data_IF_496414149644
#
_entry.id   IF_496414149644
#
_cell.length_a   1.000
_cell.length_b   1.000
_cell.length_c   1.000
_cell.angle_alpha   90.00
_cell.angle_beta   90.00
_cell.angle_gamma   90.00
#
_symmetry.space_group_name_H-M   'P 1'
#
loop_
_entity.id
_entity.type
_entity.pdbx_description
1 polymer ?
#
# COMPACT_ATOMS: atom_id res chain seq x y z
N UNK A 1 -3.70 15.28 -18.62
CA UNK A 1 -2.41 14.44 -18.51
C UNK A 1 -1.62 14.51 -17.27
N UNK A 2 -0.87 15.96 -16.59
CA UNK A 2 -0.45 15.97 -15.74
C UNK A 2 -1.09 15.91 -14.45
N UNK A 3 -2.32 16.10 -14.42
CA UNK A 3 -3.24 15.81 -12.89
C UNK A 3 -3.37 14.62 -12.70
N UNK A 4 -3.06 13.53 -13.73
CA UNK A 4 -2.84 11.93 -13.91
C UNK A 4 -2.44 11.35 -13.26
N UNK A 5 -0.94 12.04 -13.86
CA UNK A 5 0.47 12.03 -13.66
C UNK A 5 1.37 11.73 -12.36
N UNK A 6 1.06 13.27 -11.76
CA UNK A 6 1.82 13.21 -10.58
C UNK A 6 1.03 12.50 -9.03
N UNK A 7 -0.19 12.03 -8.93
CA UNK A 7 -0.48 11.20 -7.72
C UNK A 7 0.36 9.74 -7.54
N UNK A 8 0.30 9.12 -9.32
CA UNK A 8 1.47 7.76 -9.74
C UNK A 8 2.54 7.94 -9.12
N UNK A 9 3.44 8.91 -9.78
CA UNK A 9 4.63 9.43 -9.32
C UNK A 9 4.45 9.27 -7.82
N UNK A 10 3.71 9.96 -7.34
CA UNK A 10 4.19 9.88 -5.68
C UNK A 10 3.69 8.60 -4.99
N UNK A 11 3.17 7.90 -5.65
CA UNK A 11 2.54 6.81 -5.00
C UNK A 11 4.38 5.99 -5.12
N UNK A 12 4.52 5.99 -6.37
CA UNK A 12 5.92 4.86 -6.62
C UNK A 12 6.74 5.35 -5.71
N UNK A 13 7.09 7.39 -6.15
CA UNK A 13 8.16 7.22 -4.97
C UNK A 13 8.09 6.83 -3.48
N UNK A 14 6.47 7.04 -2.63
CA UNK A 14 6.67 6.56 -1.65
C UNK A 14 6.52 5.53 -1.64
N UNK A 15 6.29 4.42 -2.38
CA UNK A 15 6.10 3.17 -2.23
C UNK A 15 8.02 2.68 -2.45
N UNK A 16 8.81 3.04 -2.86
CA UNK A 16 10.39 2.37 -3.47
C UNK A 16 10.63 2.88 -1.64
N UNK A 17 10.46 3.82 -1.15
CA UNK A 17 11.53 4.67 -0.07
C UNK A 17 10.54 3.48 1.67
N UNK A 18 9.10 3.34 1.15
CA UNK A 18 8.21 1.90 2.11
C UNK A 18 8.84 1.00 2.44
N UNK A 19 9.18 0.21 1.12
CA UNK A 19 10.15 -1.04 1.07
C UNK A 19 11.32 -1.12 1.47
N UNK A 20 12.21 0.60 1.30
CA UNK A 20 13.65 0.26 1.33
C UNK A 20 13.83 0.57 3.07
N UNK A 21 12.65 1.61 3.68
CA UNK A 21 12.62 1.69 5.01
C UNK A 21 11.92 0.31 5.98
N UNK A 22 11.09 -0.50 5.29
CA UNK A 22 10.71 -1.18 6.40
C UNK A 22 11.18 -3.00 6.14
N UNK A 23 12.22 -3.02 5.05
CA UNK A 23 13.16 -4.02 4.66
C UNK A 23 14.56 -3.67 5.50
N UNK A 24 14.58 -2.31 6.54
CA UNK A 24 15.39 -1.85 6.81
C UNK A 24 15.27 -2.05 8.79
N UNK A 25 14.19 -2.71 8.91
CA UNK A 25 13.98 -2.62 10.18
C UNK A 25 14.88 -3.64 10.62
N UNK A 26 15.11 -3.38 11.57
CA UNK A 26 16.07 -4.54 12.15
C UNK A 26 15.37 -5.81 12.70
N UNK A 27 15.77 -6.80 12.77
CA UNK A 27 15.16 -7.96 13.00
C UNK A 27 14.86 -8.36 14.69
N UNK A 28 15.35 -7.88 15.26
CA UNK A 28 15.83 -7.93 16.87
C UNK A 28 14.32 -6.51 17.47
N UNK A 29 13.67 -5.81 16.61
CA UNK A 29 12.99 -4.84 17.47
C UNK A 29 11.50 -5.49 17.08
N UNK A 30 10.74 -5.31 17.77
CA UNK A 30 9.31 -5.56 17.68
C UNK A 30 8.38 -5.01 16.68
N UNK A 31 8.24 -5.55 15.37
CA UNK A 31 7.17 -5.03 14.57
C UNK A 31 5.69 -4.32 15.36
N UNK A 32 5.26 -4.15 15.96
CA UNK A 32 3.97 -3.40 16.44
C UNK A 32 4.65 -2.22 17.07
N UNK A 33 5.80 -2.59 17.75
CA UNK A 33 6.76 -1.12 18.39
C UNK A 33 6.88 -0.12 17.27
N UNK A 34 7.21 -0.95 16.38
CA UNK A 34 8.08 -0.06 14.97
C UNK A 34 6.67 0.94 14.42
N UNK A 35 5.82 -0.31 14.41
CA UNK A 35 4.67 0.98 13.89
C UNK A 35 3.97 1.40 14.39
N UNK A 36 3.81 1.49 15.48
CA UNK A 36 3.17 2.47 16.70
C UNK A 36 4.07 3.94 16.47
N UNK A 37 5.63 4.10 16.50
CA UNK A 37 6.50 4.68 16.40
C UNK A 37 6.13 5.70 14.67
N UNK A 38 5.83 5.11 13.52
CA UNK A 38 5.41 4.79 12.13
C UNK A 38 4.23 5.67 12.26
N UNK A 39 3.34 5.13 12.90
CA UNK A 39 1.72 6.07 13.08
C UNK A 39 2.17 7.14 13.46
N UNK A 40 2.73 7.39 14.55
CA UNK A 40 2.53 8.68 15.29
C UNK A 40 3.69 9.57 14.63
N UNK A 41 4.62 9.18 13.91
CA UNK A 41 5.16 10.17 13.23
C UNK A 41 4.12 10.36 11.79
N UNK A 42 3.75 9.58 11.08
CA UNK A 42 2.29 9.58 9.60
C UNK A 42 1.34 10.74 10.17
N UNK A 43 0.77 11.05 11.79
CA UNK A 43 -0.24 11.37 12.23
C UNK A 43 0.50 12.76 12.67
N UNK A 44 1.33 12.81 12.88
CA UNK A 44 2.04 14.42 13.39
C UNK A 44 2.19 15.22 11.21
N UNK A 45 2.32 14.15 11.19
CA UNK A 45 3.11 14.63 9.62
C UNK A 45 1.73 15.28 8.92
N UNK A 46 0.60 14.35 8.93
CA UNK A 46 -0.43 14.76 8.44
C UNK A 46 -1.34 15.61 9.27
N UNK A 47 -1.02 15.70 10.46
CA UNK A 47 -2.26 17.12 11.24
C UNK A 47 -1.43 18.01 10.73
N UNK A 48 0.10 18.28 10.85
CA UNK A 48 0.93 19.61 10.09
C UNK A 48 0.44 20.05 8.95
N UNK A 49 -0.01 19.06 7.63
CA UNK A 49 -0.68 19.59 6.52
C UNK A 49 -2.10 19.24 6.74
N UNK A 50 -2.48 19.12 7.46
CA UNK A 50 -4.20 19.34 7.41
C UNK A 50 -4.51 20.82 8.39
N UNK A 51 -3.46 21.09 8.95
CA UNK A 51 -3.27 22.69 9.61
C UNK A 51 -2.94 23.71 8.46
N UNK A 52 -1.88 23.64 7.97
CA UNK A 52 -1.91 24.12 6.50
C UNK A 52 -2.57 24.55 5.22
N UNK A 53 -3.30 23.31 5.24
CA UNK A 53 -4.30 23.25 4.08
C UNK A 53 -5.89 24.09 4.55
N UNK A 54 -6.33 23.60 5.61
CA UNK A 54 -7.94 23.92 6.19
C UNK A 54 -7.62 24.62 7.11
N UNK A 55 -6.64 25.71 7.10
CA UNK A 55 -7.27 26.71 7.87
C UNK A 55 -7.81 26.89 9.46
N UNK A 56 -8.77 25.90 9.38
CA UNK A 56 -9.58 26.00 10.89
C UNK A 56 -10.04 24.41 10.81
N UNK A 57 -9.45 23.44 12.30
CA UNK A 57 -9.52 22.06 12.25
C UNK A 57 -11.31 21.60 12.70
N UNK A 58 -12.03 21.31 11.77
CA UNK A 58 -13.27 20.63 12.13
C UNK A 58 -12.80 19.19 11.84
N UNK A 59 -12.65 18.68 13.04
CA UNK A 59 -12.16 16.88 12.89
C UNK A 59 -13.56 16.45 12.62
N UNK A 60 -14.48 16.85 13.54
CA UNK A 60 -15.65 16.31 13.66
C UNK A 60 -16.58 15.92 12.13
N UNK A 61 -16.14 16.54 11.30
CA UNK A 61 -16.64 16.51 9.87
C UNK A 61 -15.96 15.34 9.23
N UNK A 62 -14.86 15.02 9.60
CA UNK A 62 -13.76 14.05 8.76
C UNK A 62 -14.13 12.47 9.44
N UNK A 63 -14.56 12.60 10.71
CA UNK A 63 -14.86 11.19 11.38
C UNK A 63 -15.68 10.27 10.84
N UNK A 64 -15.18 9.28 9.99
CA UNK A 64 -16.16 8.21 8.70
C UNK A 64 -15.89 6.45 9.39
N UNK A 65 -16.53 5.41 9.37
CA UNK A 65 -16.01 4.45 9.42
C UNK A 65 -15.53 3.89 8.33
N UNK A 66 -14.97 4.76 7.20
CA UNK A 66 -14.27 4.31 6.15
C UNK A 66 -12.58 4.02 6.76
N UNK A 67 -12.22 6.07 7.43
CA UNK A 67 -10.99 6.46 7.93
C UNK A 67 -10.68 4.84 9.17
N UNK A 68 -11.44 4.22 10.13
CA UNK A 68 -10.93 3.76 11.20
C UNK A 68 -11.01 2.05 10.28
N UNK A 69 -11.86 1.85 9.24
CA UNK A 69 -11.67 0.79 8.45
C UNK A 69 -10.35 0.72 7.91
N UNK A 70 -9.88 2.16 6.96
CA UNK A 70 -8.48 1.91 6.62
C UNK A 70 -7.49 2.13 7.53
N UNK A 71 -7.25 2.11 9.06
CA UNK A 71 -6.66 2.55 10.12
C UNK A 71 -6.41 0.61 9.99
N UNK A 72 -7.25 -0.12 10.28
CA UNK A 72 -6.96 -1.57 10.42
C UNK A 72 -6.77 -2.09 9.49
N UNK A 73 -7.03 -1.99 7.82
CA UNK A 73 -6.20 -2.36 7.11
C UNK A 73 -4.66 -2.08 7.10
N UNK A 74 -4.14 -0.45 7.21
CA UNK A 74 -3.27 -0.59 7.16
C UNK A 74 -1.94 -0.96 8.03
N UNK A 75 -2.96 -1.48 9.33
CA UNK A 75 -1.94 -2.17 10.21
C UNK A 75 -1.81 -3.52 9.82
N UNK A 76 -2.65 -3.88 8.69
CA UNK A 76 -2.50 -5.23 8.52
C UNK A 76 -1.42 -5.56 7.63
N UNK A 77 -1.60 -4.64 6.54
CA UNK A 77 -0.86 -4.67 5.36
C UNK A 77 0.80 -4.32 5.95
N UNK A 78 1.29 -3.02 6.61
CA UNK A 78 2.43 -2.88 7.25
C UNK A 78 2.92 -4.05 8.11
N UNK A 79 1.98 -4.68 9.13
CA UNK A 79 3.05 -5.98 9.97
C UNK A 79 3.40 -6.78 8.59
N UNK A 80 2.22 -7.22 7.84
CA UNK A 80 2.28 -7.72 6.34
C UNK A 80 4.23 -8.26 6.11
N UNK A 81 4.05 -6.68 5.70
CA UNK A 81 5.81 -6.40 4.94
C UNK A 81 6.55 -6.60 5.67
N UNK A 82 6.55 -6.09 7.04
CA UNK A 82 7.85 -6.45 8.14
C UNK A 82 7.48 -7.87 8.13
N UNK A 83 6.76 -9.13 8.35
CA UNK A 83 7.17 -10.14 8.18
C UNK A 83 7.35 -10.95 7.01
N UNK A 84 7.29 -10.72 5.97
CA UNK A 84 7.37 -10.93 4.37
C UNK A 84 9.52 -10.48 4.57
N UNK A 85 9.79 -9.19 4.64
CA UNK A 85 10.57 -9.42 4.75
C UNK A 85 12.03 -9.89 5.77
N UNK A 86 11.00 -10.17 7.03
CA UNK A 86 11.87 -10.58 8.37
C UNK A 86 12.20 -12.52 7.86
N UNK A 87 11.19 -12.83 6.80
CA UNK A 87 10.98 -14.14 6.37
C UNK A 87 12.02 -14.51 5.04
N UNK A 88 13.04 -13.75 4.87
CA UNK A 88 14.10 -13.39 3.84
C UNK A 88 14.16 -12.84 2.74
N UNK A 89 12.83 -12.70 2.33
CA UNK A 89 11.71 -12.09 1.29
C UNK A 89 12.92 -10.80 0.27
N UNK A 90 13.51 -11.08 -0.64
CA UNK A 90 14.02 -10.13 -1.21
C UNK A 90 12.88 -9.02 -1.86
N UNK A 91 13.12 -7.86 -1.36
CA UNK A 91 12.52 -6.17 -1.81
C UNK A 91 11.68 -6.47 -3.23
N UNK A 92 13.12 -6.84 -4.29
CA UNK A 92 12.12 -6.95 -5.44
C UNK A 92 11.46 -7.87 -5.68
N UNK A 93 11.03 -8.61 -5.21
CA UNK A 93 10.64 -10.37 -5.39
C UNK A 93 8.76 -10.04 -4.78
N UNK A 94 9.60 -9.79 -3.53
CA UNK A 94 8.27 -9.69 -2.14
C UNK A 94 7.36 -8.65 -2.57
N UNK A 95 7.80 -7.13 -2.69
CA UNK A 95 7.20 -6.32 -3.11
C UNK A 95 6.49 -6.76 -4.49
N UNK A 96 7.12 -7.24 -5.08
CA UNK A 96 6.02 -7.69 -6.89
C UNK A 96 5.25 -8.76 -6.49
N UNK A 97 5.75 -9.42 -5.91
CA UNK A 97 4.81 -10.44 -5.74
C UNK A 97 3.26 -9.76 -5.52
N UNK A 98 3.43 -8.90 -4.00
CA UNK A 98 2.25 -9.00 -3.36
C UNK A 98 1.42 -7.74 -4.46
N UNK A 99 1.98 -7.07 -4.76
CA UNK A 99 2.15 -6.22 -5.47
C UNK A 99 0.84 -6.80 -6.94
N UNK A 100 1.22 -7.53 -7.32
CA UNK A 100 0.74 -8.47 -8.71
C UNK A 100 -0.08 -9.40 -8.38
N UNK A 101 -0.44 -10.15 -7.12
CA UNK A 101 -1.32 -10.88 -6.89
C UNK A 101 -2.65 -9.93 -5.88
N UNK A 102 -2.40 -8.17 -4.99
CA UNK A 102 -2.85 -7.58 -5.01
C UNK A 102 -4.37 -7.37 -5.90
N UNK A 103 -3.09 -6.61 -7.25
CA UNK A 103 -3.70 -6.49 -8.82
C UNK A 103 -4.59 -7.32 -9.36
N UNK A 104 -4.58 -8.60 -9.48
CA UNK A 104 -5.31 -9.61 -9.82
C UNK A 104 -6.91 -9.82 -8.77
N UNK A 105 -6.46 -9.91 -7.65
CA UNK A 105 -8.06 -9.71 -6.71
C UNK A 105 -8.54 -8.72 -7.13
N UNK A 106 -7.76 -7.25 -7.03
CA UNK A 106 -8.44 -6.35 -7.18
C UNK A 106 -9.00 -6.44 -8.53
N UNK A 107 -8.97 -6.68 -9.63
CA UNK A 107 -9.70 -6.88 -11.00
C UNK A 107 -11.41 -7.55 -10.37
N UNK A 108 -10.65 -8.70 -9.88
CA UNK A 108 -12.12 -9.72 -9.46
C UNK A 108 -13.53 -8.74 -8.53
N UNK A 109 -12.23 -7.72 -7.71
CA UNK A 109 -13.28 -6.95 -6.91
C UNK A 109 -14.22 -6.32 -7.55
N UNK A 110 -13.29 -5.68 -8.68
CA UNK A 110 -13.67 -4.78 -9.62
C UNK A 110 -15.04 -4.75 -10.37
N UNK A 111 -14.89 -6.42 -10.83
CA UNK A 111 -15.88 -6.91 -11.48
C UNK A 111 -16.98 -7.30 -10.88
N UNK A 112 -16.79 -7.95 -9.21
CA UNK A 112 -17.96 -8.33 -8.77
C UNK A 112 -18.47 -7.72 -7.98
N UNK A 113 -17.79 -6.40 -7.08
CA UNK A 113 -18.36 -5.38 -6.12
C UNK A 113 -18.91 -4.01 -7.07
N UNK A 114 -18.51 -3.57 -7.76
CA UNK A 114 -18.46 -2.51 -8.41
C UNK A 114 -18.85 -2.85 -10.06
N UNK A 115 -19.34 -3.71 -10.35
CA UNK A 115 -19.87 -4.01 -11.60
C UNK A 115 -18.68 -3.44 -12.69
N UNK A 116 -17.58 -3.42 -12.58
CA UNK A 116 -16.89 -2.78 -14.03
C UNK A 116 -16.73 -3.47 -14.75
N UNK A 117 -16.86 -3.23 -16.35
CA UNK A 117 -16.46 -4.04 -17.04
C UNK A 117 -15.43 -4.32 -17.91
N UNK A 118 -14.87 -5.23 -17.22
CA UNK A 118 -13.19 -5.92 -17.07
C UNK A 118 -13.48 -6.37 -19.31
N UNK A 119 -12.33 -5.54 -19.40
CA UNK A 119 -11.72 -6.07 -21.11
C UNK A 119 -11.39 -7.41 -20.71
N UNK A 120 -11.36 -7.80 -22.20
CA UNK A 120 -10.52 -9.36 -22.61
C UNK A 120 -8.72 -8.68 -22.54
N UNK A 121 -8.37 -7.55 -22.79
CA UNK A 121 -7.65 -7.32 -22.75
C UNK A 121 -6.42 -7.13 -21.40
N UNK A 122 -7.47 -6.61 -20.14
CA UNK A 122 -6.73 -6.63 -18.89
C UNK A 122 -6.69 -7.95 -18.35
N UNK A 123 -7.81 -9.05 -18.70
CA UNK A 123 -7.59 -10.40 -18.11
C UNK A 123 -6.30 -10.99 -18.67
N UNK A 124 -5.73 -10.43 -19.83
CA UNK A 124 -4.79 -11.29 -20.61
C UNK A 124 -3.92 -10.62 -20.02
N UNK A 125 -3.51 -9.25 -20.01
CA UNK A 125 -2.27 -8.40 -19.11
C UNK A 125 -2.54 -9.03 -17.75
N UNK A 126 -3.22 -9.45 -16.88
CA UNK A 126 -3.05 -9.85 -15.34
C UNK A 126 -2.54 -11.40 -15.48
N UNK A 127 -2.90 -12.48 -16.60
CA UNK A 127 -2.47 -13.57 -16.49
C UNK A 127 -0.63 -13.34 -17.47
N UNK A 128 -0.55 -12.50 -18.17
CA UNK A 128 1.00 -11.94 -18.31
C UNK A 128 1.76 -11.83 -17.40
N UNK A 129 1.37 -10.70 -16.34
CA UNK A 129 1.51 -10.57 -14.90
C UNK A 129 1.73 -11.62 -14.07
N UNK A 130 1.13 -12.77 -13.77
CA UNK A 130 1.19 -13.49 -12.99
C UNK A 130 2.17 -14.51 -13.68
N UNK A 131 2.45 -14.94 -15.02
CA UNK A 131 3.56 -15.77 -15.47
C UNK A 131 4.96 -14.88 -15.47
N UNK A 132 5.29 -13.48 -15.84
CA UNK A 132 6.42 -13.27 -15.65
C UNK A 132 6.62 -13.60 -13.96
N UNK A 133 5.90 -13.35 -13.13
CA UNK A 133 5.78 -13.70 -11.22
C UNK A 133 6.13 -14.92 -10.94
N UNK A 134 6.16 -15.99 -12.04
CA UNK A 134 6.33 -17.55 -11.94
C UNK A 134 7.80 -17.69 -12.58
N UNK A 135 7.99 -16.71 -13.12
CA UNK A 135 9.35 -16.84 -13.95
C UNK A 135 10.00 -16.46 -12.68
N UNK A 136 10.25 -15.27 -12.39
CA UNK A 136 10.68 -14.80 -11.42
C UNK A 136 11.35 -15.36 -9.72
N UNK A 137 10.20 -16.37 -10.03
CA UNK A 137 10.42 -17.59 -8.48
C UNK A 137 10.67 -18.98 -9.09
N UNK A 138 10.70 -19.01 -10.01
CA UNK A 138 11.67 -20.70 -10.91
C UNK A 138 13.46 -20.15 -10.67
#
# INVERSE_FOLDING_TARGET
MWRMIWPLLLIILSNVLYNLCTKSIPQNADPFGTLIITYLAGAVITFALFWLHSGSPNFEAHINAASVLLGFAIVGLEAGYVYLYRAGWRISVGSLTANICLAVVLVAVGWAVYHENISLRQVIGAGVCLLGLYLMNS
#
